data_IF_798219683912
#
_entry.id   IF_798219683912
#
_cell.length_a   1.000
_cell.length_b   1.000
_cell.length_c   1.000
_cell.angle_alpha   90.00
_cell.angle_beta   90.00
_cell.angle_gamma   90.00
#
_symmetry.space_group_name_H-M   'P 1'
#
loop_
_entity.id
_entity.type
_entity.pdbx_description
1 polymer ?
#
# COMPACT_ATOMS: atom_id res chain seq x y z
N UNK A 1 32.51 7.79 37.95
CA UNK A 1 31.59 6.52 37.49
C UNK A 1 30.96 6.56 36.20
N UNK A 2 31.13 5.46 34.93
CA UNK A 2 30.25 5.77 34.06
C UNK A 2 29.63 4.54 33.58
N UNK A 3 28.31 5.15 33.44
CA UNK A 3 27.04 4.69 32.91
C UNK A 3 26.71 5.61 31.12
N UNK A 4 27.38 4.89 30.29
CA UNK A 4 27.05 3.63 29.33
C UNK A 4 25.45 3.76 28.90
N UNK A 5 24.82 4.50 28.21
CA UNK A 5 23.00 4.06 27.59
C UNK A 5 22.99 4.58 26.50
N UNK A 6 24.02 5.01 25.49
CA UNK A 6 24.18 5.52 24.01
C UNK A 6 23.43 4.35 23.37
N UNK A 7 22.29 3.75 23.68
CA UNK A 7 21.85 2.95 22.31
C UNK A 7 21.69 3.75 21.48
N UNK A 8 22.49 3.63 20.57
CA UNK A 8 22.23 4.38 19.02
C UNK A 8 21.58 3.02 18.15
N UNK A 9 20.02 3.30 18.75
CA UNK A 9 19.36 2.26 17.80
C UNK A 9 19.70 2.48 16.32
N UNK A 10 20.79 1.91 15.48
CA UNK A 10 20.58 1.91 14.16
C UNK A 10 19.69 1.25 13.24
N UNK A 11 18.71 1.09 13.71
CA UNK A 11 17.53 0.11 12.97
C UNK A 11 16.85 1.30 12.37
N UNK A 12 16.92 1.80 11.32
CA UNK A 12 15.87 2.72 10.08
C UNK A 12 14.60 2.72 10.85
N UNK A 13 14.11 1.66 10.28
CA UNK A 13 12.51 0.67 10.69
C UNK A 13 12.10 1.46 12.00
N UNK A 14 12.80 1.62 13.34
CA UNK A 14 12.24 1.39 14.43
C UNK A 14 11.32 2.76 14.48
N UNK A 15 10.28 2.94 15.07
CA UNK A 15 9.78 3.74 15.94
C UNK A 15 10.67 5.13 16.76
N UNK A 16 10.72 6.06 16.85
CA UNK A 16 11.18 7.33 17.60
C UNK A 16 10.08 8.18 17.64
N UNK A 17 10.19 8.85 19.05
CA UNK A 17 9.82 10.33 19.86
C UNK A 17 10.49 10.82 19.12
N UNK A 18 11.63 10.76 18.85
CA UNK A 18 12.74 12.53 18.48
C UNK A 18 13.27 11.95 17.29
N UNK A 19 13.65 12.96 15.98
CA UNK A 19 14.40 12.81 15.18
C UNK A 19 15.63 14.10 15.78
N UNK A 20 17.09 14.01 14.79
CA UNK A 20 17.94 14.97 15.13
C UNK A 20 17.24 15.69 13.84
N UNK A 21 17.64 17.57 13.84
CA UNK A 21 17.50 18.42 12.74
C UNK A 21 17.87 17.97 11.29
N UNK A 22 19.18 16.67 11.21
CA UNK A 22 20.08 16.34 10.05
C UNK A 22 18.98 15.22 9.72
N UNK A 23 18.64 14.59 10.56
CA UNK A 23 17.48 13.00 9.98
C UNK A 23 16.65 13.82 9.55
N UNK A 24 15.84 14.83 9.90
CA UNK A 24 14.86 15.60 9.25
C UNK A 24 15.27 15.59 7.90
N UNK A 25 16.30 16.67 7.61
CA UNK A 25 16.72 16.83 6.40
C UNK A 25 16.63 15.68 5.39
N UNK A 26 17.31 15.09 6.02
CA UNK A 26 17.68 13.60 5.25
C UNK A 26 16.17 12.92 4.63
N UNK A 27 15.56 12.73 5.32
CA UNK A 27 14.01 12.31 5.20
C UNK A 27 13.07 12.83 4.20
N UNK A 28 13.42 14.62 4.07
CA UNK A 28 12.89 15.72 3.15
C UNK A 28 13.72 15.08 1.86
N UNK A 29 14.56 15.18 1.98
CA UNK A 29 15.35 15.28 0.46
C UNK A 29 15.32 13.78 0.05
N UNK A 30 15.93 12.50 1.11
CA UNK A 30 15.45 11.18 0.05
C UNK A 30 13.73 10.95 0.06
N UNK A 31 12.94 11.47 0.61
CA UNK A 31 10.99 11.46 0.05
C UNK A 31 10.76 12.24 -0.58
N UNK A 32 10.95 13.42 -0.96
CA UNK A 32 11.35 13.92 -2.56
C UNK A 32 12.31 12.99 -4.02
N UNK A 33 13.32 12.93 -3.31
CA UNK A 33 14.14 12.12 -4.40
C UNK A 33 13.12 10.87 -4.65
N UNK A 34 12.91 10.05 -4.06
CA UNK A 34 12.37 8.65 -4.13
C UNK A 34 10.97 8.41 -4.77
N UNK A 35 10.23 9.63 -4.41
CA UNK A 35 9.21 10.22 -4.86
C UNK A 35 8.96 9.93 -6.24
N UNK A 36 10.11 11.03 -6.57
CA UNK A 36 10.04 12.15 -8.08
C UNK A 36 10.41 10.69 -9.18
N UNK A 37 11.43 9.99 -8.37
CA UNK A 37 12.15 8.64 -9.26
C UNK A 37 10.92 7.77 -9.61
N UNK A 38 10.48 7.34 -8.49
CA UNK A 38 9.06 6.66 -8.92
C UNK A 38 7.97 7.13 -9.70
N UNK A 39 7.36 8.50 -9.27
CA UNK A 39 6.38 9.08 -10.30
C UNK A 39 7.07 9.35 -11.81
N UNK A 40 8.04 10.00 -12.30
CA UNK A 40 8.44 10.25 -13.58
C UNK A 40 8.83 8.58 -14.24
N UNK A 41 9.21 7.57 -13.69
CA UNK A 41 9.32 6.23 -13.55
C UNK A 41 7.73 5.48 -14.44
N UNK A 42 7.02 5.63 -13.24
CA UNK A 42 5.76 5.49 -13.37
C UNK A 42 4.91 6.23 -14.92
N UNK A 43 5.13 6.81 -14.79
CA UNK A 43 4.35 7.79 -16.06
C UNK A 43 5.35 7.31 -16.91
N UNK A 44 6.65 7.66 -17.01
CA UNK A 44 7.42 7.42 -18.77
C UNK A 44 7.01 6.00 -19.51
N UNK A 45 7.05 4.97 -18.26
CA UNK A 45 6.77 3.31 -18.85
C UNK A 45 5.06 3.19 -18.90
N UNK A 46 4.42 4.10 -18.60
CA UNK A 46 2.77 3.75 -18.81
C UNK A 46 2.70 3.97 -20.38
N UNK A 47 3.67 5.30 -21.30
CA UNK A 47 3.68 5.71 -22.38
C UNK A 47 4.68 4.97 -23.32
N UNK A 48 5.84 4.98 -23.07
CA UNK A 48 6.62 4.24 -23.28
C UNK A 48 7.58 2.97 -22.96
N UNK A 49 8.24 2.33 -23.90
CA UNK A 49 8.50 1.32 -23.93
C UNK A 49 10.39 1.29 -23.76
N UNK A 50 10.94 0.67 -22.91
CA UNK A 50 11.97 0.54 -22.75
C UNK A 50 12.74 0.07 -24.41
N UNK A 51 13.79 0.86 -25.05
CA UNK A 51 14.59 0.63 -26.15
C UNK A 51 15.59 -0.23 -25.89
N UNK A 52 15.91 -0.58 -24.31
CA UNK A 52 17.50 -0.84 -23.99
C UNK A 52 17.17 -2.59 -23.08
N UNK A 53 17.83 -3.41 -23.71
CA UNK A 53 18.04 -4.85 -23.12
C UNK A 53 17.96 -5.75 -24.15
N UNK A 54 18.11 -6.82 -23.64
CA UNK A 54 18.13 -8.46 -24.22
C UNK A 54 16.77 -8.98 -24.00
N UNK A 55 15.63 -8.78 -24.94
CA UNK A 55 14.44 -9.45 -24.67
C UNK A 55 12.91 -8.93 -24.66
N UNK A 56 11.97 -9.66 -24.62
CA UNK A 56 10.71 -8.62 -24.92
C UNK A 56 10.25 -7.97 -24.14
N UNK A 57 10.03 -6.60 -24.70
CA UNK A 57 9.98 -5.04 -23.91
C UNK A 57 8.19 -4.62 -24.09
N UNK A 58 7.80 -4.08 -23.21
CA UNK A 58 6.70 -3.86 -23.62
C UNK A 58 6.08 -2.28 -22.75
N UNK A 59 5.16 -1.77 -22.98
CA UNK A 59 5.06 -0.83 -21.86
C UNK A 59 4.34 -1.33 -20.56
N UNK A 60 4.28 -0.40 -19.70
CA UNK A 60 3.20 -0.77 -18.25
C UNK A 60 1.92 -1.51 -18.42
N UNK A 61 1.49 -1.07 -19.04
CA UNK A 61 -0.42 -1.67 -19.54
C UNK A 61 -0.06 -2.56 -20.98
N UNK A 62 0.85 -2.00 -21.91
CA UNK A 62 0.13 -3.12 -23.16
C UNK A 62 0.82 -4.37 -22.66
N UNK A 63 -0.23 -5.26 -23.66
CA UNK A 63 0.01 -6.53 -24.32
C UNK A 63 -0.36 -7.26 -22.40
N UNK A 64 -1.21 -6.85 -21.86
CA UNK A 64 -1.20 -7.64 -20.60
C UNK A 64 -2.04 -9.05 -20.33
N UNK A 65 -0.92 -9.94 -20.28
CA UNK A 65 -1.67 -11.12 -20.57
C UNK A 65 -3.03 -11.43 -19.52
N UNK A 66 -3.81 -12.41 -20.31
CA UNK A 66 -5.14 -12.56 -19.86
C UNK A 66 -5.34 -12.98 -18.82
N UNK A 67 -4.60 -12.77 -17.56
CA UNK A 67 -4.57 -13.93 -16.45
C UNK A 67 -6.28 -13.53 -15.49
N UNK A 68 -6.43 -14.54 -14.59
CA UNK A 68 -7.25 -14.09 -13.62
C UNK A 68 -6.84 -13.22 -13.03
N UNK A 69 -5.93 -12.41 -12.77
CA UNK A 69 -5.96 -11.27 -11.79
C UNK A 69 -5.53 -10.04 -12.55
N UNK A 70 -6.01 -9.92 -14.19
CA UNK A 70 -5.61 -9.08 -14.46
C UNK A 70 -6.84 -7.95 -14.38
N UNK A 71 -5.78 -6.24 -14.47
CA UNK A 71 -6.98 -5.26 -13.61
C UNK A 71 -6.98 -4.39 -15.05
N UNK A 72 -7.61 -3.79 -14.31
CA UNK A 72 -8.25 -2.72 -15.84
C UNK A 72 -7.08 -1.48 -15.49
N UNK A 73 -6.37 -1.44 -16.32
CA UNK A 73 -5.81 -0.35 -16.69
C UNK A 73 -5.80 1.06 -16.36
N UNK A 74 -7.04 1.32 -16.62
CA UNK A 74 -7.65 2.77 -16.27
C UNK A 74 -8.21 3.04 -15.34
N UNK A 75 -8.79 1.98 -13.98
CA UNK A 75 -8.86 2.63 -12.74
C UNK A 75 -7.89 2.15 -11.69
N UNK A 76 -7.08 0.94 -12.37
CA UNK A 76 -5.46 1.54 -11.49
C UNK A 76 -4.68 2.27 -11.91
N UNK A 77 -4.80 3.25 -13.06
CA UNK A 77 -4.25 4.11 -13.24
C UNK A 77 -5.05 5.30 -12.31
N UNK A 78 -6.30 5.73 -12.44
CA UNK A 78 -6.80 6.36 -11.67
C UNK A 78 -6.43 6.25 -9.74
N UNK A 79 -6.50 5.13 -9.44
CA UNK A 79 -5.98 4.45 -8.35
C UNK A 79 -5.01 4.90 -7.35
N UNK A 80 -3.43 4.55 -8.64
CA UNK A 80 -2.17 5.78 -8.43
C UNK A 80 -2.07 6.96 -8.56
N UNK A 81 -2.99 7.87 -9.85
CA UNK A 81 -2.88 9.52 -9.31
C UNK A 81 -3.90 9.44 -8.02
N UNK A 82 -4.34 9.05 -7.43
CA UNK A 82 -4.87 9.86 -6.08
C UNK A 82 -3.76 8.88 -5.10
N UNK A 83 -2.98 8.23 -5.05
CA UNK A 83 -1.76 8.02 -3.87
C UNK A 83 -1.16 8.57 -4.36
N UNK A 84 -0.61 8.68 -5.46
CA UNK A 84 0.47 10.05 -6.04
C UNK A 84 -0.21 11.62 -5.21
N UNK A 85 -1.29 12.02 -5.19
CA UNK A 85 -1.46 13.24 -5.04
C UNK A 85 -2.01 13.08 -3.15
N UNK A 86 -2.24 11.92 -2.77
CA UNK A 86 -2.08 11.80 -0.90
C UNK A 86 -0.26 11.78 -0.36
N UNK A 87 0.85 10.90 -1.61
CA UNK A 87 1.94 11.08 -1.20
C UNK A 87 2.68 12.32 -0.69
N UNK A 88 1.66 13.19 -2.00
CA UNK A 88 2.32 14.66 -1.77
C UNK A 88 1.86 15.36 -0.15
N UNK A 89 0.58 14.65 0.44
CA UNK A 89 0.46 15.34 1.87
C UNK A 89 1.43 15.13 2.62
N UNK A 90 1.25 13.36 2.30
CA UNK A 90 2.48 13.72 3.08
C UNK A 90 4.10 14.02 3.39
N UNK A 91 4.59 14.32 1.88
CA UNK A 91 5.38 14.86 1.98
C UNK A 91 5.65 16.31 2.82
N UNK A 92 4.72 17.07 2.47
CA UNK A 92 4.44 18.10 2.93
C UNK A 92 4.27 17.77 4.85
N UNK A 93 3.60 16.96 5.87
CA UNK A 93 3.43 16.90 7.00
C UNK A 93 5.54 16.78 6.97
N UNK A 94 6.83 16.32 6.63
CA UNK A 94 7.79 16.67 7.01
C UNK A 94 8.21 18.72 7.18
N UNK A 95 7.19 19.06 6.32
CA UNK A 95 7.65 20.17 6.99
C UNK A 95 6.40 20.80 7.40
N UNK A 96 5.10 20.46 8.39
CA UNK A 96 5.09 21.28 9.40
C UNK A 96 5.12 21.23 10.52
N UNK A 97 5.16 22.83 11.00
CA UNK A 97 5.05 23.11 12.22
C UNK A 97 4.74 22.41 13.24
N UNK A 98 3.98 21.29 13.00
CA UNK A 98 2.99 20.50 14.43
C UNK A 98 3.92 19.50 14.30
N UNK A 99 4.50 19.16 15.81
CA UNK A 99 5.08 17.75 15.83
C UNK A 99 4.77 16.50 15.58
N UNK A 100 3.07 16.43 15.87
CA UNK A 100 2.53 15.18 15.84
C UNK A 100 2.30 14.45 14.16
N UNK A 101 2.68 15.58 13.11
CA UNK A 101 2.54 15.27 12.08
C UNK A 101 3.68 15.29 11.29
N UNK A 102 4.91 15.71 12.08
CA UNK A 102 6.23 15.45 11.27
C UNK A 102 6.71 14.49 11.90
N UNK A 103 6.66 14.33 12.98
CA UNK A 103 7.06 12.72 13.98
C UNK A 103 6.58 11.76 12.91
N UNK A 104 4.81 11.44 12.67
CA UNK A 104 4.53 10.46 12.32
C UNK A 104 5.27 10.53 10.82
N UNK A 105 4.89 11.68 10.26
CA UNK A 105 5.50 11.36 8.92
C UNK A 105 7.15 11.45 8.57
N UNK A 106 8.01 11.16 9.76
CA UNK A 106 9.40 11.21 9.82
C UNK A 106 9.49 9.42 9.99
N UNK A 107 8.82 8.97 10.63
CA UNK A 107 8.87 7.40 11.91
C UNK A 107 8.44 6.43 10.52
N UNK A 108 7.49 7.03 9.40
CA UNK A 108 7.09 6.29 8.15
C UNK A 108 8.44 6.50 7.13
N UNK A 109 9.32 7.63 6.80
CA UNK A 109 9.94 7.82 6.12
C UNK A 109 10.73 6.84 5.29
N UNK A 110 11.89 5.56 6.10
CA UNK A 110 12.24 5.03 5.81
C UNK A 110 11.84 4.06 5.18
N UNK A 111 10.40 3.52 5.52
CA UNK A 111 9.27 2.49 4.97
C UNK A 111 8.85 2.90 3.21
N UNK A 112 8.40 4.00 3.22
CA UNK A 112 7.80 5.09 2.60
C UNK A 112 9.52 5.18 1.64
N UNK A 113 10.53 5.61 1.23
CA UNK A 113 11.16 5.47 0.44
C UNK A 113 11.67 4.25 -0.12
N UNK A 114 11.89 3.00 0.92
CA UNK A 114 12.63 1.53 0.59
C UNK A 114 11.19 1.27 -0.55
N UNK A 115 10.05 1.54 -0.09
CA UNK A 115 8.77 1.16 -1.08
C UNK A 115 9.16 2.05 -2.47
N UNK A 116 9.15 2.83 -2.33
CA UNK A 116 9.21 3.80 -3.53
C UNK A 116 10.23 3.42 -4.85
N UNK A 117 11.42 3.30 -4.04
CA UNK A 117 12.61 2.68 -4.80
C UNK A 117 12.28 0.83 -5.20
N UNK A 118 11.43 0.25 -4.53
CA UNK A 118 11.29 -1.11 -4.31
C UNK A 118 9.94 -1.30 -5.70
N UNK A 119 9.13 -0.12 -5.60
CA UNK A 119 8.34 0.13 -7.18
C UNK A 119 9.34 0.64 -8.37
N UNK A 120 9.87 1.24 -7.89
CA UNK A 120 10.85 1.81 -9.10
C UNK A 120 11.11 0.68 -9.84
N UNK A 121 12.17 -0.54 -9.03
CA UNK A 121 12.95 -1.41 -9.67
C UNK A 121 11.71 -2.36 -10.03
N UNK A 122 10.34 -2.93 -9.42
CA UNK A 122 9.42 -3.87 -10.38
C UNK A 122 9.05 -2.97 -11.17
N UNK A 123 9.06 -1.88 -11.64
CA UNK A 123 8.18 -1.01 -12.83
C UNK A 123 9.18 -1.53 -13.82
N UNK A 124 10.70 -1.40 -13.50
CA UNK A 124 11.95 -1.57 -14.83
C UNK A 124 11.81 -3.16 -15.13
N UNK A 125 11.49 -3.91 -14.64
CA UNK A 125 11.07 -5.12 -14.19
C UNK A 125 10.57 -5.98 -15.09
N UNK A 126 8.93 -5.65 -14.43
CA UNK A 126 8.12 -5.67 -15.03
C UNK A 126 7.85 -5.61 -17.04
N UNK A 127 8.57 -4.04 -17.27
CA UNK A 127 8.08 -3.56 -18.42
C UNK A 127 9.29 -4.63 -19.64
N UNK A 128 10.08 -5.62 -18.73
CA UNK A 128 11.24 -5.94 -19.42
C UNK A 128 10.94 -7.34 -19.21
N UNK A 129 9.67 -7.81 -19.08
CA UNK A 129 9.48 -9.23 -18.95
C UNK A 129 9.75 -9.99 -17.76
N UNK A 130 10.99 -9.41 -17.08
CA UNK A 130 11.79 -10.14 -15.76
C UNK A 130 10.55 -10.76 -14.39
N UNK A 131 9.82 -10.96 -14.93
CA UNK A 131 8.10 -11.10 -14.09
C UNK A 131 8.78 -12.07 -12.69
N UNK A 132 9.46 -12.97 -12.48
CA UNK A 132 9.95 -13.31 -11.30
C UNK A 132 10.95 -12.35 -10.66
N UNK A 133 11.16 -11.92 -10.82
CA UNK A 133 12.22 -10.80 -10.30
C UNK A 133 11.28 -9.43 -9.72
N UNK A 134 10.57 -9.26 -10.97
CA UNK A 134 9.44 -8.38 -10.24
C UNK A 134 8.40 -8.78 -9.25
N UNK A 135 8.14 -9.85 -8.88
CA UNK A 135 7.35 -10.75 -8.15
C UNK A 135 7.79 -10.67 -6.93
N UNK A 136 9.05 -11.21 -7.02
CA UNK A 136 10.39 -10.49 -5.55
C UNK A 136 10.54 -9.59 -4.53
N UNK A 137 10.01 -8.54 -5.77
CA UNK A 137 10.35 -7.02 -5.42
C UNK A 137 9.18 -7.05 -4.55
N UNK A 138 7.56 -7.22 -5.69
CA UNK A 138 6.94 -7.20 -4.35
C UNK A 138 6.31 -7.94 -3.54
N UNK A 139 7.09 -9.38 -3.02
CA UNK A 139 7.15 -9.91 -1.65
C UNK A 139 7.78 -8.74 -0.88
N UNK A 140 9.10 -8.79 -1.05
CA UNK A 140 10.19 -7.90 -0.59
C UNK A 140 9.27 -6.41 0.01
N UNK A 141 8.54 -5.96 -0.80
CA UNK A 141 7.68 -4.42 -0.96
C UNK A 141 6.70 -5.01 0.16
N UNK A 142 5.60 -6.05 0.08
CA UNK A 142 4.62 -6.35 1.04
C UNK A 142 4.96 -6.77 2.62
N UNK A 143 6.46 -7.16 2.50
CA UNK A 143 6.87 -7.17 4.17
C UNK A 143 7.50 -5.84 4.35
N UNK A 144 7.95 -4.92 3.86
CA UNK A 144 8.26 -3.60 4.53
C UNK A 144 6.80 -2.98 4.61
N UNK A 145 6.07 -2.48 3.43
CA UNK A 145 4.44 -2.25 4.25
C UNK A 145 3.78 -2.97 5.16
N UNK A 146 3.81 -4.00 5.15
CA UNK A 146 3.65 -4.51 6.04
C UNK A 146 3.44 -4.23 7.95
N UNK A 147 4.95 -4.47 7.79
CA UNK A 147 6.10 -4.04 8.86
C UNK A 147 5.74 -2.72 9.11
N UNK A 148 5.60 -1.40 8.31
CA UNK A 148 5.02 -0.12 8.27
C UNK A 148 3.81 0.02 8.93
N UNK A 149 2.91 -0.91 8.42
CA UNK A 149 1.16 -0.59 8.64
C UNK A 149 1.06 -0.84 10.42
N UNK A 150 2.03 -2.39 10.58
CA UNK A 150 1.66 -2.89 11.86
C UNK A 150 2.33 -2.04 13.30
N UNK A 151 3.44 -1.41 12.92
CA UNK A 151 4.22 -0.47 13.62
C UNK A 151 3.95 1.29 13.82
N UNK A 152 3.26 1.26 12.37
CA UNK A 152 2.51 2.97 12.55
C UNK A 152 1.07 3.17 12.06
N UNK A 153 0.44 2.21 12.84
CA UNK A 153 -0.93 2.18 12.69
C UNK A 153 -2.20 3.11 12.87
N UNK A 154 -1.31 3.94 13.62
CA UNK A 154 -2.42 5.43 14.31
C UNK A 154 -1.55 6.37 13.45
N UNK A 155 -0.94 6.15 12.65
CA UNK A 155 -0.93 7.16 11.95
C UNK A 155 -1.76 8.66 11.49
N UNK A 156 -1.61 9.83 11.52
CA UNK A 156 -2.65 10.39 11.10
C UNK A 156 -2.90 10.19 9.35
N UNK A 157 -4.82 9.86 9.39
CA UNK A 157 -5.11 8.89 8.18
C UNK A 157 -4.75 9.87 7.23
N UNK A 158 -4.48 10.83 6.61
CA UNK A 158 -4.00 11.52 5.49
C UNK A 158 -2.68 11.21 5.29
N UNK A 159 -1.62 10.83 5.99
CA UNK A 159 -0.29 10.31 5.56
C UNK A 159 -0.79 8.72 5.50
N UNK A 160 -1.29 8.02 6.27
CA UNK A 160 -2.05 6.73 6.23
C UNK A 160 -2.06 5.84 5.07
N UNK A 161 -2.91 6.78 4.46
CA UNK A 161 -4.08 6.46 3.11
C UNK A 161 -2.58 6.28 2.44
N UNK A 162 -2.12 8.03 1.65
CA UNK A 162 -1.16 7.64 0.65
C UNK A 162 0.14 6.91 0.90
N UNK A 163 0.46 6.46 1.83
CA UNK A 163 2.12 5.95 1.88
C UNK A 163 2.19 4.67 2.73
N UNK A 164 0.43 3.92 3.36
CA UNK A 164 1.03 2.91 3.77
C UNK A 164 -0.43 1.66 3.51
N UNK A 165 -1.42 2.51 3.94
CA UNK A 165 -2.92 1.65 3.33
C UNK A 165 -3.00 1.27 2.13
N UNK A 166 -3.25 2.36 1.13
CA UNK A 166 -3.38 2.05 -0.32
C UNK A 166 -1.84 1.83 -0.94
N UNK A 167 -0.91 1.80 -0.84
CA UNK A 167 0.18 1.09 -1.32
C UNK A 167 0.46 -0.25 -1.05
N UNK A 168 0.06 -0.65 0.28
CA UNK A 168 -0.07 -2.40 0.87
C UNK A 168 -1.59 -2.81 0.30
N UNK A 169 -2.49 -2.48 0.27
CA UNK A 169 -3.14 -2.72 -0.88
C UNK A 169 -3.08 -3.14 -1.96
N UNK A 170 -2.93 -2.06 -3.01
CA UNK A 170 -2.13 -2.29 -4.17
C UNK A 170 -1.21 -2.99 -4.37
N UNK A 171 0.19 -3.10 -3.23
CA UNK A 171 1.07 -4.40 -3.18
C UNK A 171 0.44 -5.64 -3.14
N UNK A 172 -0.47 -6.19 -2.41
CA UNK A 172 -0.98 -7.19 -2.24
C UNK A 172 -1.83 -7.82 -3.40
N UNK A 173 -2.48 -6.64 -3.90
CA UNK A 173 -3.14 -7.33 -5.06
C UNK A 173 -1.99 -7.66 -6.23
N UNK A 174 -1.08 -7.04 -6.21
CA UNK A 174 -0.12 -6.79 -7.69
C UNK A 174 0.99 -8.13 -7.54
N UNK A 175 0.66 -8.79 -5.93
CA UNK A 175 1.59 -10.20 -6.01
C UNK A 175 0.64 -11.33 -6.54
N UNK A 176 -0.93 -11.59 -6.85
CA UNK A 176 -1.74 -12.00 -7.05
C UNK A 176 -1.77 -12.18 -9.35
N UNK A 177 -1.43 -11.02 -9.37
CA UNK A 177 -1.49 -10.24 -10.77
C UNK A 177 -0.32 -10.89 -11.21
N UNK A 178 0.78 -10.27 -10.86
CA UNK A 178 2.28 -10.82 -11.41
C UNK A 178 2.68 -12.17 -10.95
N UNK A 179 2.23 -12.92 -9.55
CA UNK A 179 2.40 -13.93 -10.04
C UNK A 179 1.76 -14.98 -10.93
N UNK A 180 1.02 -14.40 -11.11
CA UNK A 180 -0.44 -15.19 -12.18
C UNK A 180 0.56 -14.94 -13.48
N UNK A 181 0.92 -13.95 -13.67
CA UNK A 181 1.81 -13.49 -15.01
C UNK A 181 3.20 -14.66 -14.84
N UNK A 182 3.93 -14.41 -13.69
CA UNK A 182 4.97 -15.02 -13.93
C UNK A 182 5.07 -16.79 -14.11
N UNK A 183 4.11 -17.46 -12.98
CA UNK A 183 3.42 -19.04 -13.48
C UNK A 183 2.64 -19.14 -14.14
N UNK A 184 2.35 -18.28 -15.84
CA UNK A 184 1.34 -18.40 -16.62
C UNK A 184 0.24 -19.19 -16.48
N UNK A 185 -0.43 -18.76 -15.54
CA UNK A 185 -1.59 -18.94 -14.76
C UNK A 185 -2.99 -19.25 -16.10
N UNK A 186 -2.57 -19.13 -17.30
CA UNK A 186 -3.82 -19.16 -18.14
C UNK A 186 -4.76 -20.48 -18.82
N UNK A 187 -3.86 -21.60 -18.17
CA UNK A 187 -4.92 -22.85 -18.03
C UNK A 187 -5.06 -23.09 -17.04
N UNK A 188 -6.42 -24.16 -17.39
CA UNK A 188 -7.26 -24.58 -16.12
C UNK A 188 -6.89 -24.37 -14.86
N UNK A 189 -5.79 -25.36 -14.69
CA UNK A 189 -5.55 -25.44 -13.39
C UNK A 189 -5.23 -23.96 -12.43
N UNK A 190 -4.70 -23.10 -13.18
CA UNK A 190 -4.16 -22.22 -12.41
C UNK A 190 -5.45 -21.43 -12.44
N UNK A 191 -6.80 -21.23 -13.17
CA UNK A 191 -7.72 -20.84 -13.20
C UNK A 191 -8.66 -21.28 -12.02
N UNK A 192 -8.70 -22.47 -11.51
CA UNK A 192 -9.50 -23.19 -10.28
C UNK A 192 -8.81 -22.93 -9.42
N UNK A 193 -6.70 -22.67 -9.20
CA UNK A 193 -6.71 -22.05 -8.10
C UNK A 193 -6.57 -20.73 -7.77
N UNK A 194 -6.79 -19.85 -8.87
CA UNK A 194 -7.32 -18.36 -8.93
C UNK A 194 -8.46 -18.19 -8.12
N UNK A 195 -9.67 -19.06 -8.41
CA UNK A 195 -11.00 -19.07 -8.01
C UNK A 195 -11.03 -19.05 -6.87
N UNK A 196 -9.86 -19.87 -6.26
CA UNK A 196 -9.97 -20.05 -4.47
C UNK A 196 -9.37 -18.75 -4.20
N UNK A 197 -8.17 -18.00 -4.90
CA UNK A 197 -6.96 -17.58 -4.01
C UNK A 197 -7.46 -15.71 -4.24
N UNK A 198 -8.20 -15.60 -5.15
CA UNK A 198 -9.02 -14.24 -4.66
C UNK A 198 -10.07 -13.66 -3.58
N UNK A 199 -10.16 -14.92 -2.82
CA UNK A 199 -10.90 -14.69 -1.75
C UNK A 199 -10.41 -14.03 -0.47
N UNK A 200 -9.14 -14.35 -0.98
CA UNK A 200 -7.83 -13.58 0.10
C UNK A 200 -7.84 -12.90 0.26
N UNK A 201 -8.63 -11.87 -1.00
CA UNK A 201 -8.88 -10.21 -0.77
C UNK A 201 -9.72 -10.08 -0.15
N UNK A 202 -10.66 -10.42 0.01
CA UNK A 202 -11.94 -10.28 1.09
C UNK A 202 -11.73 -10.72 2.53
N UNK A 203 -10.60 -11.84 2.66
CA UNK A 203 -9.80 -11.90 4.15
C UNK A 203 -8.74 -11.16 4.16
N UNK A 204 -7.96 -10.35 3.53
CA UNK A 204 -7.16 -9.59 4.11
C UNK A 204 -7.73 -8.12 4.54
N UNK A 205 -8.73 -7.64 3.62
CA UNK A 205 -9.42 -6.64 3.95
C UNK A 205 -10.50 -6.63 5.38
N UNK A 206 -11.13 -7.81 5.35
CA UNK A 206 -12.17 -8.28 6.59
C UNK A 206 -10.69 -7.70 7.75
N UNK A 207 -9.67 -8.87 7.62
CA UNK A 207 -8.65 -8.91 8.33
C UNK A 207 -8.44 -6.92 9.34
N UNK A 208 -7.97 -6.57 8.41
CA UNK A 208 -7.85 -5.12 8.57
C UNK A 208 -9.14 -4.39 9.26
N UNK A 209 -10.16 -4.62 8.42
CA UNK A 209 -11.48 -3.84 8.81
C UNK A 209 -12.00 -4.25 10.28
N UNK A 210 -11.82 -5.64 10.63
CA UNK A 210 -12.13 -6.12 12.15
C UNK A 210 -11.66 -6.24 12.90
N UNK A 211 -9.76 -6.13 12.78
CA UNK A 211 -8.66 -5.81 13.58
C UNK A 211 -8.20 -4.58 13.92
N UNK A 212 -7.76 -3.66 12.84
CA UNK A 212 -7.76 -2.35 13.10
C UNK A 212 -8.75 -1.70 12.98
N UNK A 213 -10.05 -1.99 12.23
CA UNK A 213 -11.28 -0.62 12.15
C UNK A 213 -10.64 0.03 11.35
N UNK A 214 -9.52 0.06 10.14
CA UNK A 214 -9.47 0.40 8.82
C UNK A 214 -10.05 0.56 7.73
N UNK A 215 -11.16 1.67 7.65
CA UNK A 215 -11.69 1.02 6.24
C UNK A 215 -11.16 1.99 5.31
N UNK A 216 -9.82 2.58 5.02
CA UNK A 216 -9.23 2.91 4.59
C UNK A 216 -8.36 1.62 3.07
N UNK A 217 -7.94 0.82 3.82
CA UNK A 217 -7.57 -0.41 3.26
C UNK A 217 -8.79 -1.23 3.09
N UNK A 218 -9.71 -1.38 3.75
CA UNK A 218 -11.47 -2.17 2.84
C UNK A 218 -11.66 -1.16 1.61
N UNK A 219 -11.73 0.21 2.00
CA UNK A 219 -12.08 1.25 0.73
C UNK A 219 -10.75 0.59 -0.83
N UNK A 220 -9.74 0.92 -0.37
CA UNK A 220 -8.47 0.50 -0.99
C UNK A 220 -8.41 -0.85 -2.07
N UNK A 221 -8.77 -1.88 -1.08
CA UNK A 221 -9.29 -2.93 -1.91
C UNK A 221 -10.44 -3.35 -2.64
N UNK A 222 -11.28 -2.56 -2.02
CA UNK A 222 -12.79 -2.21 -3.27
C UNK A 222 -12.34 -2.01 -4.67
N UNK A 223 -11.94 -1.10 -4.33
CA UNK A 223 -11.22 -0.17 -5.64
C UNK A 223 -10.71 -1.42 -6.85
N UNK A 224 -9.84 -1.81 -6.29
CA UNK A 224 -9.04 -3.12 -6.62
C UNK A 224 -9.42 -4.30 -7.27
N UNK A 225 -10.53 -4.56 -6.26
CA UNK A 225 -11.49 -5.49 -6.56
C UNK A 225 -12.10 -5.52 -7.96
N UNK A 226 -12.79 -3.85 -7.65
CA UNK A 226 -13.26 -3.56 -8.66
C UNK A 226 -12.76 -3.25 -10.62
N UNK A 227 -11.53 -2.90 -10.32
CA UNK A 227 -10.91 -2.67 -11.38
C UNK A 227 -9.99 -4.23 -11.84
N UNK A 228 -10.34 -5.27 -10.92
CA UNK A 228 -10.27 -6.50 -11.05
C UNK A 228 -11.58 -6.72 -12.19
N UNK A 229 -12.62 -6.63 -11.36
CA UNK A 229 -14.04 -7.16 -12.11
C UNK A 229 -13.96 -6.58 -13.78
N UNK A 230 -13.60 -5.40 -13.29
CA UNK A 230 -13.86 -4.78 -14.85
C UNK A 230 -12.75 -4.95 -15.53
N UNK A 231 -11.55 -5.33 -15.60
CA UNK A 231 -10.26 -5.36 -16.22
C UNK A 231 -10.70 -7.40 -16.68
N UNK A 232 -11.49 -7.59 -16.13
CA UNK A 232 -11.99 -9.59 -16.20
C UNK A 232 -12.86 -9.52 -17.52
N UNK A 233 -13.97 -8.37 -16.73
CA UNK A 233 -15.45 -8.73 -17.85
C UNK A 233 -14.92 -8.18 -19.20
N UNK A 234 -13.86 -6.91 -19.48
CA UNK A 234 -13.52 -6.77 -20.56
C UNK A 234 -12.76 -7.71 -21.71
N UNK A 235 -12.32 -8.17 -20.94
CA UNK A 235 -11.27 -9.27 -21.14
C UNK A 235 -11.72 -10.44 -22.30
N UNK A 236 -11.60 -10.76 -23.32
CA UNK A 236 -12.17 -12.50 -23.68
C UNK A 236 -12.62 -13.06 -23.06
N UNK A 237 -13.63 -14.05 -23.21
CA UNK A 237 -14.09 -14.87 -22.00
C UNK A 237 -13.09 -16.16 -22.02
N UNK A 238 -12.49 -16.53 -22.01
CA UNK A 238 -11.99 -18.28 -21.27
C UNK A 238 -13.36 -18.49 -20.36
N UNK A 239 -13.56 -20.53 -21.11
CA UNK A 239 -13.89 -21.31 -20.30
C UNK A 239 -13.76 -21.74 -18.66
N UNK A 240 -14.27 -20.95 -17.79
CA UNK A 240 -14.57 -21.29 -16.52
C UNK A 240 -13.66 -19.91 -15.75
N UNK A 241 -14.04 -18.86 -16.18
CA UNK A 241 -13.34 -17.35 -16.03
C UNK A 241 -14.92 -16.46 -14.67
N UNK A 242 -14.86 -17.23 -13.84
CA UNK A 242 -15.44 -16.43 -12.68
C UNK A 242 -15.04 -15.70 -11.70
N UNK A 243 -13.87 -14.85 -12.19
CA UNK A 243 -12.91 -14.35 -11.50
C UNK A 243 -13.73 -12.62 -11.38
N UNK A 244 -14.19 -12.27 -12.65
CA UNK A 244 -15.10 -11.17 -12.57
C UNK A 244 -16.38 -10.78 -11.41
N UNK A 245 -17.16 -12.01 -11.37
CA UNK A 245 -17.94 -11.97 -10.44
C UNK A 245 -17.91 -12.13 -8.88
N UNK A 246 -16.59 -12.96 -8.85
CA UNK A 246 -15.91 -13.07 -7.49
C UNK A 246 -15.12 -11.48 -7.27
N UNK A 247 -14.45 -10.20 -7.99
CA UNK A 247 -13.88 -9.31 -8.01
C UNK A 247 -15.01 -8.92 -7.81
N UNK A 248 -16.11 -8.06 -8.25
CA UNK A 248 -17.54 -7.43 -7.69
C UNK A 248 -17.55 -7.72 -6.72
N UNK A 249 -18.28 -8.68 -6.19
CA UNK A 249 -18.79 -9.90 -5.26
C UNK A 249 -18.08 -9.13 -3.88
N UNK A 250 -16.62 -9.50 -3.81
CA UNK A 250 -15.49 -8.98 -2.60
C UNK A 250 -15.55 -7.38 -2.87
N UNK A 251 -15.41 -6.72 -3.81
CA UNK A 251 -15.68 -5.03 -4.01
C UNK A 251 -16.63 -4.47 -3.59
N UNK A 252 -17.59 -5.27 -3.48
CA UNK A 252 -18.86 -4.61 -3.02
C UNK A 252 -19.35 -4.91 -1.46
N UNK A 253 -18.74 -6.17 -0.97
CA UNK A 253 -18.29 -6.88 0.40
C UNK A 253 -18.22 -5.61 1.28
N UNK A 254 -16.60 -5.69 0.29
CA UNK A 254 -15.41 -5.08 1.49
C UNK A 254 -15.77 -3.33 1.31
N UNK A 255 -16.52 -2.82 0.34
CA UNK A 255 -16.95 -1.62 0.00
C UNK A 255 -18.20 -0.70 1.11
N UNK A 256 -18.98 -2.04 1.15
CA UNK A 256 -20.19 -1.88 2.57
C UNK A 256 -19.68 -2.29 3.52
N UNK A 257 -18.83 -3.34 3.88
CA UNK A 257 -18.11 -3.56 5.39
C UNK A 257 -17.19 -2.40 6.08
N UNK A 258 -16.16 -1.39 4.64
CA UNK A 258 -15.78 0.10 4.70
C UNK A 258 -16.45 1.12 5.05
N UNK A 259 -17.92 0.98 4.59
CA UNK A 259 -19.22 2.20 5.54
C UNK A 259 -19.16 1.89 6.63
N UNK A 260 -19.79 0.57 7.18
CA UNK A 260 -20.11 0.50 8.03
C UNK A 260 -19.22 0.97 8.96
N UNK A 261 -18.09 0.40 9.06
CA UNK A 261 -16.60 0.81 10.04
C UNK A 261 -16.43 2.03 9.99
N UNK A 262 -16.64 2.44 8.95
CA UNK A 262 -16.01 4.29 8.46
C UNK A 262 -16.87 5.16 8.97
N UNK A 263 -18.13 5.50 8.50
CA UNK A 263 -19.12 6.37 8.62
C UNK A 263 -19.64 6.50 10.45
N UNK A 264 -19.81 5.36 11.10
CA UNK A 264 -20.42 5.74 12.60
C UNK A 264 -19.21 6.61 13.16
N UNK A 265 -17.65 6.37 12.80
CA UNK A 265 -16.73 7.39 13.41
C UNK A 265 -16.27 8.43 12.70
N UNK A 266 -16.81 8.65 11.57
CA UNK A 266 -17.14 10.20 11.14
C UNK A 266 -17.96 11.09 11.43
N UNK A 267 -19.14 10.47 12.11
CA UNK A 267 -20.07 10.57 12.90
C UNK A 267 -20.23 10.87 14.41
N UNK A 268 -19.19 10.97 14.58
CA UNK A 268 -18.48 10.96 16.43
C UNK A 268 -19.60 9.62 17.31
N UNK A 269 -20.25 9.02 17.02
CA UNK A 269 -21.05 7.77 17.28
C UNK A 269 -20.59 6.13 16.93
N UNK A 270 -19.47 6.26 18.08
CA UNK A 270 -18.30 4.98 17.65
C UNK A 270 -19.44 3.91 18.60
N UNK A 271 -20.06 3.14 18.08
CA UNK A 271 -20.21 1.93 18.89
C UNK A 271 -18.87 1.03 19.71
N UNK A 272 -18.04 1.48 19.12
CA UNK A 272 -17.08 0.09 19.21
C UNK A 272 -15.48 1.53 19.05
N UNK A 273 -14.73 1.38 20.76
CA UNK A 273 -13.98 2.38 20.89
C UNK A 273 -12.89 2.25 19.97
N UNK A 274 -12.32 3.24 18.99
CA UNK A 274 -10.85 3.36 18.33
C UNK A 274 -10.33 4.10 19.47
N UNK A 275 -8.53 3.27 18.51
CA UNK A 275 -7.72 3.54 19.69
C UNK A 275 -7.65 4.71 19.22
N UNK A 276 -8.35 6.11 20.22
CA UNK A 276 -7.74 7.66 20.48
C UNK A 276 -5.82 7.40 20.77
N UNK A 277 -5.49 8.37 20.00
CA UNK A 277 -4.33 9.09 20.41
C UNK A 277 -4.19 9.66 21.77
N UNK A 278 -3.93 8.52 22.53
CA UNK A 278 -4.13 8.98 24.13
C UNK A 278 -3.38 10.54 23.92
N UNK A 279 -3.30 11.68 24.41
CA UNK A 279 -2.79 12.70 24.76
C UNK A 279 -1.69 12.27 25.85
N UNK A 280 -0.71 12.17 25.69
CA UNK A 280 0.41 11.38 26.70
C UNK A 280 0.33 12.33 27.91
N UNK A 281 -0.47 13.68 28.11
CA UNK A 281 -1.01 14.52 29.12
C UNK A 281 -1.85 13.19 30.42
N UNK A 282 -2.35 12.40 29.45
CA UNK A 282 -3.29 11.48 30.46
C UNK A 282 -2.26 10.45 31.18
N UNK A 283 -1.25 9.67 30.32
CA UNK A 283 -0.11 9.24 31.21
C UNK A 283 0.72 9.87 32.49
N UNK A 284 0.69 11.18 32.34
CA UNK A 284 1.37 12.08 33.48
C UNK A 284 0.40 13.19 34.33
N UNK A 285 -0.62 12.38 34.24
CA UNK A 285 -1.85 12.66 35.38
C UNK A 285 -0.83 12.27 36.99
N UNK A 286 -0.08 12.78 37.79
CA UNK A 286 0.06 12.16 39.02
C UNK A 286 -1.10 11.60 39.77
N UNK A 287 -1.06 10.61 39.96
CA UNK A 287 -1.74 9.61 41.10
C UNK A 287 -2.28 10.52 42.26
N UNK A 288 -2.94 11.76 42.25
CA UNK A 288 -3.23 12.27 43.17
C UNK A 288 -3.76 10.89 44.49
N UNK A 289 -2.69 10.51 45.27
CA UNK A 289 -3.02 10.50 46.69
C UNK A 289 -4.11 11.02 47.38
N UNK A 290 -5.20 11.05 47.52
CA UNK A 290 -6.16 11.24 48.10
C UNK A 290 -6.31 10.29 49.58
N UNK A 291 -6.67 10.39 50.65
CA UNK A 291 -7.14 9.75 51.65
C UNK A 291 -7.97 8.77 51.80
#
# INVERSE_FOLDING_TARGET
>A
MSDTGSGSSRNPFARREEFSSQSILLYKISTGLSYLILLVTAFYYTFNQPNEGHGPHHRFWQGQPPTPFAQSSIITSIYWLILFALQLVYAYSLWSANQTYLLAAANIGTHYITSNLLLFGFIHLWVRSHFWLAELLLVINFFNLSFAYFRHSTTPRAIHIGTVAGPLAWNFVALYWVGAVAFNSTHIVGRIVANVFIWGWLGYGVFFLAAYKDYTIGFALSVLAFSTGVGQFLSKLPILQLQWIFAFTIGGLLFVLSLAVGVPGLLGRDPFPRGQIVSEDRERAPLLADE
#
